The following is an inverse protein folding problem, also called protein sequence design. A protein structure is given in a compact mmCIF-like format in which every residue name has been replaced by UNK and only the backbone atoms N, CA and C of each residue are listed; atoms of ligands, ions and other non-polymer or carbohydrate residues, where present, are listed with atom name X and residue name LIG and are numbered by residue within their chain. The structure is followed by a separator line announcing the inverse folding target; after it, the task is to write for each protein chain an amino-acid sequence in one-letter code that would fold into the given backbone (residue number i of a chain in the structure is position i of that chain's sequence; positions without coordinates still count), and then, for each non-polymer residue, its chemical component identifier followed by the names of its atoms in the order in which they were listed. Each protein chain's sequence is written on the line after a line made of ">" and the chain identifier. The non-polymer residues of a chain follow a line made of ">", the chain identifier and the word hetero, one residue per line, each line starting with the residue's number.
data_IF_105948711744
#
_entry.id   IF_105948711744
#
_cell.length_a   1.000
_cell.length_b   1.000
_cell.length_c   1.000
_cell.angle_alpha   90.00
_cell.angle_beta   90.00
_cell.angle_gamma   90.00
#
_symmetry.space_group_name_H-M   'P 1'
#
loop_
_entity.id
_entity.type
_entity.pdbx_description
1 polymer ?
2 non-polymer ?
3 non-polymer ?
4 non-polymer ?
5 water ?
#
# COMPACT_ATOMS: atom_id res chain seq x y z
N UNK A 2 -12.22 -6.96 -27.03
CA UNK A 2 -13.08 -6.67 -25.87
C UNK A 2 -13.24 -5.18 -25.64
N UNK A 3 -12.13 -4.44 -25.70
CA UNK A 3 -12.15 -3.02 -25.40
C UNK A 3 -12.01 -2.15 -26.63
N UNK A 4 -12.09 -2.72 -27.83
CA UNK A 4 -11.99 -1.88 -29.01
C UNK A 4 -13.16 -0.90 -29.04
N UNK A 5 -12.85 0.37 -29.29
CA UNK A 5 -13.85 1.44 -29.31
C UNK A 5 -14.52 1.62 -27.96
N UNK A 6 -13.88 1.17 -26.88
CA UNK A 6 -14.36 1.42 -25.52
C UNK A 6 -13.23 2.07 -24.74
N UNK A 7 -13.56 2.62 -23.58
CA UNK A 7 -12.53 3.24 -22.75
C UNK A 7 -12.69 2.78 -21.29
N UNK A 8 -11.57 2.85 -20.57
CA UNK A 8 -11.46 2.36 -19.20
C UNK A 8 -11.16 3.56 -18.30
N UNK A 9 -11.85 3.64 -17.18
CA UNK A 9 -11.52 4.60 -16.13
C UNK A 9 -10.97 3.84 -14.94
N UNK A 10 -9.75 4.19 -14.53
CA UNK A 10 -9.17 3.68 -13.29
C UNK A 10 -9.30 4.75 -12.23
N UNK A 11 -9.89 4.41 -11.09
CA UNK A 11 -10.08 5.37 -10.01
C UNK A 11 -8.91 5.22 -9.05
N UNK A 12 -8.02 6.21 -9.02
CA UNK A 12 -6.89 6.16 -8.10
C UNK A 12 -5.56 5.90 -8.79
N UNK A 13 -4.61 6.79 -8.58
CA UNK A 13 -3.29 6.66 -9.15
C UNK A 13 -2.25 6.30 -8.10
N UNK A 14 -2.55 5.32 -7.27
CA UNK A 14 -1.53 4.70 -6.43
C UNK A 14 -0.68 3.76 -7.26
N UNK A 15 0.23 3.04 -6.62
CA UNK A 15 1.10 2.12 -7.38
C UNK A 15 0.31 1.09 -8.17
N UNK A 16 -0.82 0.62 -7.61
CA UNK A 16 -1.60 -0.42 -8.28
C UNK A 16 -2.36 0.17 -9.48
N UNK A 17 -3.07 1.28 -9.26
CA UNK A 17 -3.80 1.91 -10.38
C UNK A 17 -2.89 2.34 -11.52
N UNK A 18 -1.73 2.92 -11.20
CA UNK A 18 -0.83 3.35 -12.28
C UNK A 18 -0.28 2.15 -13.03
N UNK A 19 0.00 1.06 -12.33
CA UNK A 19 0.45 -0.17 -13.00
C UNK A 19 -0.65 -0.72 -13.90
N UNK A 20 -1.88 -0.79 -13.37
CA UNK A 20 -3.06 -1.09 -14.18
C UNK A 20 -3.08 -0.28 -15.47
N UNK A 21 -2.92 1.03 -15.35
CA UNK A 21 -3.01 1.88 -16.54
C UNK A 21 -1.95 1.51 -17.55
N UNK A 22 -0.71 1.29 -17.09
CA UNK A 22 0.39 1.00 -18.01
C UNK A 22 0.13 -0.29 -18.77
N UNK A 23 -0.22 -1.37 -18.04
CA UNK A 23 -0.44 -2.66 -18.67
C UNK A 23 -1.61 -2.63 -19.65
N UNK A 24 -2.64 -1.82 -19.40
CA UNK A 24 -3.69 -1.65 -20.40
C UNK A 24 -3.22 -0.78 -21.56
N UNK A 25 -2.65 0.37 -21.25
CA UNK A 25 -2.27 1.31 -22.30
C UNK A 25 -1.26 0.73 -23.27
N UNK A 26 -0.35 -0.11 -22.77
CA UNK A 26 0.65 -0.67 -23.68
C UNK A 26 0.05 -1.71 -24.61
N UNK A 27 -1.17 -2.16 -24.37
CA UNK A 27 -1.91 -2.99 -25.30
C UNK A 27 -2.89 -2.19 -26.16
N UNK A 28 -2.70 -0.87 -26.23
CA UNK A 28 -3.54 -0.05 -27.09
C UNK A 28 -4.89 0.32 -26.53
N UNK A 29 -5.08 0.19 -25.24
CA UNK A 29 -6.37 0.46 -24.62
C UNK A 29 -6.45 1.94 -24.31
N UNK A 30 -7.62 2.53 -24.55
CA UNK A 30 -7.93 3.90 -24.12
C UNK A 30 -8.30 3.90 -22.63
N UNK A 31 -7.38 4.38 -21.80
CA UNK A 31 -7.53 4.32 -20.35
C UNK A 31 -7.11 5.67 -19.77
N UNK A 32 -7.89 6.16 -18.81
CA UNK A 32 -7.53 7.32 -18.00
C UNK A 32 -7.47 6.90 -16.54
N UNK A 33 -6.61 7.56 -15.78
CA UNK A 33 -6.53 7.41 -14.33
C UNK A 33 -7.05 8.69 -13.70
N UNK A 34 -8.01 8.58 -12.79
CA UNK A 34 -8.51 9.75 -12.06
C UNK A 34 -7.94 9.72 -10.64
N UNK A 35 -7.16 10.74 -10.30
CA UNK A 35 -6.42 10.78 -9.05
C UNK A 35 -6.78 12.04 -8.27
N UNK A 36 -7.09 11.88 -6.98
CA UNK A 36 -7.53 13.03 -6.19
C UNK A 36 -6.41 14.02 -5.91
N UNK A 37 -5.17 13.54 -5.80
CA UNK A 37 -4.02 14.43 -5.54
C UNK A 37 -4.00 15.60 -6.50
N UNK A 38 -3.63 16.78 -5.98
CA UNK A 38 -3.69 18.01 -6.77
C UNK A 38 -2.77 17.95 -7.99
N UNK A 39 -1.56 17.43 -7.83
CA UNK A 39 -0.65 17.30 -8.96
C UNK A 39 0.40 16.26 -8.63
N UNK A 40 1.24 15.96 -9.64
CA UNK A 40 2.19 14.87 -9.48
C UNK A 40 3.32 15.18 -8.50
N UNK A 41 3.44 16.42 -8.01
CA UNK A 41 4.51 16.75 -7.10
C UNK A 41 4.15 16.47 -5.64
N UNK A 42 2.92 16.04 -5.39
CA UNK A 42 2.48 15.71 -4.03
C UNK A 42 3.39 14.65 -3.41
N UNK A 43 3.91 14.95 -2.22
CA UNK A 43 4.76 13.98 -1.53
C UNK A 43 3.90 12.86 -0.95
N UNK A 44 4.33 11.61 -1.14
CA UNK A 44 3.65 10.46 -0.57
C UNK A 44 4.32 10.10 0.74
N UNK A 45 3.56 10.15 1.84
CA UNK A 45 4.08 9.82 3.16
C UNK A 45 4.08 8.31 3.35
N UNK A 46 5.14 7.80 3.96
CA UNK A 46 5.18 6.38 4.26
C UNK A 46 6.57 5.80 4.08
N UNK A 47 6.75 4.53 4.42
CA UNK A 47 8.03 3.88 4.25
C UNK A 47 8.24 3.49 2.79
N UNK A 48 9.21 2.61 2.57
CA UNK A 48 9.49 2.15 1.23
C UNK A 48 8.64 0.91 0.89
N UNK A 49 8.60 0.60 -0.40
CA UNK A 49 7.99 -0.61 -0.90
C UNK A 49 9.05 -1.49 -1.54
N UNK A 50 8.88 -2.79 -1.45
CA UNK A 50 9.71 -3.67 -2.23
C UNK A 50 8.81 -4.62 -3.02
N UNK A 51 9.29 -4.98 -4.20
CA UNK A 51 8.52 -5.79 -5.13
C UNK A 51 9.12 -7.20 -5.17
N UNK A 52 8.25 -8.20 -5.24
CA UNK A 52 8.65 -9.59 -5.11
C UNK A 52 8.67 -10.29 -6.46
N UNK A 53 9.59 -11.23 -6.62
CA UNK A 53 9.56 -12.06 -7.80
C UNK A 53 8.25 -12.85 -7.85
N UNK A 54 7.70 -13.00 -9.05
CA UNK A 54 6.43 -13.68 -9.23
C UNK A 54 5.21 -12.80 -9.10
N UNK A 55 5.33 -11.64 -8.47
CA UNK A 55 4.16 -10.80 -8.32
C UNK A 55 4.50 -9.38 -8.71
N UNK A 56 4.89 -8.54 -7.75
CA UNK A 56 5.20 -7.15 -8.08
C UNK A 56 6.25 -7.03 -9.18
N UNK A 57 7.30 -7.84 -9.12
CA UNK A 57 8.33 -7.75 -10.15
C UNK A 57 7.86 -8.28 -11.49
N UNK A 58 6.90 -9.22 -11.47
CA UNK A 58 6.36 -9.72 -12.74
C UNK A 58 5.52 -8.66 -13.42
N UNK A 59 4.82 -7.82 -12.65
CA UNK A 59 4.08 -6.71 -13.24
C UNK A 59 5.03 -5.68 -13.86
N UNK A 60 6.09 -5.29 -13.14
CA UNK A 60 7.10 -4.42 -13.77
C UNK A 60 7.76 -5.04 -14.99
N UNK A 61 8.09 -6.33 -14.93
CA UNK A 61 8.71 -6.97 -16.09
C UNK A 61 7.80 -6.89 -17.31
N UNK A 62 6.51 -7.18 -17.12
CA UNK A 62 5.59 -7.15 -18.24
C UNK A 62 5.43 -5.74 -18.80
N UNK A 63 5.57 -4.71 -17.95
CA UNK A 63 5.49 -3.32 -18.36
C UNK A 63 6.81 -2.81 -18.96
N UNK A 64 7.86 -3.62 -18.97
CA UNK A 64 9.16 -3.14 -19.42
C UNK A 64 9.85 -2.22 -18.44
N UNK A 65 9.47 -2.27 -17.17
CA UNK A 65 9.99 -1.35 -16.15
C UNK A 65 10.84 -2.03 -15.08
N UNK A 66 11.17 -3.31 -15.24
CA UNK A 66 11.84 -4.01 -14.15
C UNK A 66 13.22 -3.42 -13.88
N UNK A 67 13.98 -3.12 -14.94
CA UNK A 67 15.30 -2.52 -14.73
C UNK A 67 15.18 -1.15 -14.09
N UNK A 68 14.21 -0.34 -14.53
CA UNK A 68 14.00 0.98 -13.95
C UNK A 68 13.80 0.88 -12.44
N UNK A 69 12.99 -0.09 -12.00
CA UNK A 69 12.79 -0.32 -10.57
C UNK A 69 14.12 -0.69 -9.91
N UNK A 70 14.82 -1.67 -10.46
CA UNK A 70 16.12 -2.07 -9.94
C UNK A 70 17.07 -0.88 -9.79
N UNK A 71 17.11 0.01 -10.79
CA UNK A 71 18.07 1.12 -10.77
C UNK A 71 17.76 2.12 -9.64
N UNK A 72 16.49 2.27 -9.28
CA UNK A 72 16.11 3.23 -8.24
C UNK A 72 15.88 2.58 -6.89
N UNK A 73 15.95 1.27 -6.80
CA UNK A 73 15.67 0.59 -5.55
C UNK A 73 16.97 0.28 -4.83
N UNK A 74 16.87 -0.04 -3.55
CA UNK A 74 18.03 -0.24 -2.69
C UNK A 74 17.88 -1.56 -1.93
N UNK A 75 18.75 -2.54 -2.15
CA UNK A 75 18.72 -3.72 -1.29
C UNK A 75 19.17 -3.36 0.12
N UNK A 76 18.44 -3.84 1.11
CA UNK A 76 18.73 -3.51 2.51
C UNK A 76 18.67 -4.75 3.36
N UNK A 77 19.63 -4.87 4.28
CA UNK A 77 19.59 -5.93 5.28
C UNK A 77 18.55 -5.63 6.34
N UNK A 78 18.48 -6.52 7.33
CA UNK A 78 17.55 -6.39 8.45
C UNK A 78 18.30 -6.69 9.74
N UNK A 79 18.19 -5.78 10.70
CA UNK A 79 18.67 -6.00 12.06
C UNK A 79 17.48 -6.24 12.96
N UNK A 80 17.64 -7.15 13.90
CA UNK A 80 16.68 -7.35 14.97
C UNK A 80 17.36 -6.92 16.25
N UNK A 81 16.75 -5.98 16.96
CA UNK A 81 17.29 -5.46 18.21
C UNK A 81 16.29 -5.67 19.33
N UNK A 82 16.79 -5.65 20.57
CA UNK A 82 15.91 -5.64 21.73
C UNK A 82 15.73 -4.21 22.23
N UNK A 83 14.92 -4.05 23.27
CA UNK A 83 14.61 -2.72 23.79
C UNK A 83 15.80 -2.05 24.45
N UNK A 84 16.84 -2.80 24.80
CA UNK A 84 18.04 -2.23 25.39
C UNK A 84 19.06 -1.81 24.33
N UNK A 85 18.73 -2.00 23.06
CA UNK A 85 19.63 -1.66 21.98
C UNK A 85 20.65 -2.71 21.60
N UNK A 86 20.51 -3.94 22.10
CA UNK A 86 21.39 -5.02 21.67
C UNK A 86 20.94 -5.56 20.32
N UNK A 87 21.88 -5.72 19.40
CA UNK A 87 21.58 -6.34 18.12
C UNK A 87 21.55 -7.85 18.33
N UNK A 88 20.36 -8.45 18.18
CA UNK A 88 20.19 -9.89 18.34
C UNK A 88 20.42 -10.65 17.04
N UNK A 89 20.28 -9.99 15.89
CA UNK A 89 20.43 -10.62 14.58
C UNK A 89 20.76 -9.55 13.56
N UNK A 90 21.74 -9.85 12.69
CA UNK A 90 22.08 -8.99 11.57
C UNK A 90 22.08 -9.85 10.31
N UNK A 91 21.13 -9.62 9.41
CA UNK A 91 21.16 -10.30 8.11
C UNK A 91 21.35 -9.26 7.02
N UNK A 92 22.55 -9.23 6.46
CA UNK A 92 22.85 -8.37 5.33
C UNK A 92 22.35 -9.03 4.04
N UNK A 93 22.31 -8.27 2.96
CA UNK A 93 21.90 -8.81 1.66
C UNK A 93 23.11 -9.37 0.95
N UNK A 94 23.07 -10.66 0.66
CA UNK A 94 24.10 -11.29 -0.13
C UNK A 94 23.90 -10.91 -1.60
N UNK A 95 24.99 -10.79 -2.36
CA UNK A 95 24.85 -10.33 -3.75
C UNK A 95 23.88 -11.15 -4.57
N UNK A 96 23.86 -12.48 -4.40
CA UNK A 96 22.95 -13.32 -5.16
C UNK A 96 21.49 -13.06 -4.83
N UNK A 97 21.19 -12.39 -3.71
CA UNK A 97 19.82 -12.06 -3.34
C UNK A 97 19.48 -10.60 -3.58
N UNK A 98 20.34 -9.84 -4.24
CA UNK A 98 20.19 -8.40 -4.28
C UNK A 98 18.99 -7.95 -5.12
N UNK A 99 18.50 -8.81 -6.01
CA UNK A 99 17.31 -8.52 -6.81
C UNK A 99 16.02 -9.08 -6.21
N UNK A 100 16.09 -9.74 -5.04
CA UNK A 100 14.93 -10.42 -4.47
C UNK A 100 13.80 -9.45 -4.12
N UNK A 101 14.12 -8.34 -3.42
CA UNK A 101 13.10 -7.36 -3.06
C UNK A 101 13.71 -6.05 -2.59
N UNK A 102 14.43 -5.33 -3.45
CA UNK A 102 15.04 -4.07 -3.03
C UNK A 102 13.99 -2.99 -2.78
N UNK A 103 14.29 -2.09 -1.84
CA UNK A 103 13.33 -1.10 -1.36
C UNK A 103 13.34 0.11 -2.28
N UNK A 104 12.16 0.61 -2.61
CA UNK A 104 12.05 1.81 -3.45
C UNK A 104 11.15 2.83 -2.75
N UNK A 105 11.58 4.09 -2.80
CA UNK A 105 10.76 5.18 -2.29
C UNK A 105 9.45 5.27 -3.06
N UNK A 106 8.35 5.60 -2.37
CA UNK A 106 7.04 5.59 -3.02
C UNK A 106 6.91 6.68 -4.07
N UNK A 107 7.52 7.85 -3.84
CA UNK A 107 7.51 8.87 -4.89
C UNK A 107 8.35 8.45 -6.09
N UNK A 108 9.49 7.76 -5.85
CA UNK A 108 10.28 7.24 -6.95
C UNK A 108 9.48 6.23 -7.77
N UNK A 109 8.72 5.38 -7.09
CA UNK A 109 7.93 4.39 -7.81
C UNK A 109 6.79 5.06 -8.59
N UNK A 110 6.09 6.01 -7.98
CA UNK A 110 5.11 6.78 -8.74
C UNK A 110 5.73 7.41 -9.99
N UNK A 111 6.92 7.99 -9.86
CA UNK A 111 7.56 8.66 -10.99
C UNK A 111 7.88 7.69 -12.12
N UNK A 112 8.39 6.51 -11.79
CA UNK A 112 8.66 5.49 -12.81
C UNK A 112 7.39 5.19 -13.58
N UNK A 113 6.29 4.95 -12.85
CA UNK A 113 5.04 4.58 -13.50
C UNK A 113 4.45 5.75 -14.30
N UNK A 114 4.43 6.94 -13.71
CA UNK A 114 3.95 8.12 -14.44
C UNK A 114 4.75 8.34 -15.71
N UNK A 115 6.07 8.22 -15.64
CA UNK A 115 6.91 8.46 -16.81
C UNK A 115 6.67 7.43 -17.91
N UNK A 116 6.18 6.24 -17.56
CA UNK A 116 5.90 5.21 -18.54
C UNK A 116 4.58 5.41 -19.27
N UNK A 117 3.72 6.30 -18.78
CA UNK A 117 2.41 6.48 -19.39
C UNK A 117 2.46 7.62 -20.40
N UNK A 118 1.54 7.59 -21.36
CA UNK A 118 1.42 8.72 -22.27
C UNK A 118 0.97 9.96 -21.52
N UNK A 119 1.36 11.13 -22.05
CA UNK A 119 0.99 12.40 -21.44
C UNK A 119 -0.52 12.47 -21.22
N UNK A 120 -0.92 13.02 -20.08
CA UNK A 120 -2.33 13.23 -19.75
C UNK A 120 -3.10 11.92 -19.60
N UNK A 121 -2.43 10.81 -19.33
CA UNK A 121 -3.15 9.61 -18.92
C UNK A 121 -3.77 9.82 -17.54
N UNK A 122 -3.03 10.42 -16.63
CA UNK A 122 -3.55 10.71 -15.31
C UNK A 122 -4.22 12.08 -15.35
N UNK A 123 -5.45 12.14 -14.86
CA UNK A 123 -6.16 13.40 -14.69
C UNK A 123 -6.15 13.72 -13.21
N UNK A 124 -5.34 14.72 -12.83
CA UNK A 124 -5.14 15.11 -11.44
C UNK A 124 -6.31 15.94 -10.90
N UNK A 125 -6.37 16.08 -9.57
CA UNK A 125 -7.43 16.86 -8.92
C UNK A 125 -8.81 16.34 -9.29
N UNK A 126 -8.94 15.01 -9.34
CA UNK A 126 -10.20 14.35 -9.70
C UNK A 126 -10.53 13.37 -8.59
N UNK A 127 -11.37 13.78 -7.66
CA UNK A 127 -11.79 12.92 -6.57
C UNK A 127 -13.17 12.36 -6.92
N UNK A 128 -13.22 11.07 -7.27
CA UNK A 128 -14.49 10.43 -7.59
C UNK A 128 -15.37 10.38 -6.35
N UNK A 129 -16.62 10.81 -6.50
CA UNK A 129 -17.57 10.72 -5.38
C UNK A 129 -18.74 9.80 -5.67
N UNK A 130 -19.08 9.53 -6.93
CA UNK A 130 -20.29 8.75 -7.22
C UNK A 130 -20.17 8.13 -8.61
N UNK A 131 -20.80 6.97 -8.77
CA UNK A 131 -20.88 6.26 -10.04
C UNK A 131 -22.34 6.04 -10.37
N UNK A 132 -22.70 6.16 -11.65
CA UNK A 132 -24.06 5.85 -12.07
C UNK A 132 -23.98 5.05 -13.36
N UNK A 133 -24.53 3.84 -13.40
CA UNK A 133 -24.52 3.04 -14.63
C UNK A 133 -25.59 3.50 -15.60
N UNK A 134 -25.21 3.73 -16.85
CA UNK A 134 -26.14 4.01 -17.93
C UNK A 134 -26.46 2.76 -18.72
N UNK A 135 -26.91 2.95 -19.95
CA UNK A 135 -27.23 1.81 -20.82
C UNK A 135 -26.00 0.99 -21.13
N UNK A 136 -24.91 1.66 -21.53
CA UNK A 136 -23.66 1.02 -21.83
C UNK A 136 -22.47 1.62 -21.10
N UNK A 137 -22.56 2.86 -20.60
CA UNK A 137 -21.43 3.54 -20.00
C UNK A 137 -21.76 3.98 -18.58
N UNK A 138 -20.76 3.89 -17.71
CA UNK A 138 -20.81 4.53 -16.41
C UNK A 138 -20.64 6.03 -16.56
N UNK A 139 -21.32 6.79 -15.70
CA UNK A 139 -21.05 8.21 -15.52
C UNK A 139 -20.33 8.39 -14.20
N UNK A 140 -19.21 9.10 -14.24
CA UNK A 140 -18.36 9.31 -13.09
C UNK A 140 -18.56 10.74 -12.60
N UNK A 141 -18.90 10.89 -11.32
CA UNK A 141 -19.07 12.21 -10.72
C UNK A 141 -17.87 12.50 -9.81
N UNK A 142 -17.25 13.66 -10.03
CA UNK A 142 -16.08 14.09 -9.28
C UNK A 142 -16.42 15.30 -8.44
N UNK A 143 -15.58 15.54 -7.42
CA UNK A 143 -15.79 16.69 -6.54
C UNK A 143 -15.50 17.98 -7.30
N UNK A 144 -16.56 18.76 -7.58
CA UNK A 144 -16.47 20.11 -8.17
C UNK A 144 -15.77 20.13 -9.54
N UNK A 145 -15.85 19.04 -10.28
CA UNK A 145 -15.27 18.93 -11.60
C UNK A 145 -16.28 18.26 -12.52
N UNK A 146 -16.18 18.45 -13.83
CA UNK A 146 -17.18 17.87 -14.74
C UNK A 146 -17.09 16.36 -14.82
N UNK A 147 -18.22 15.75 -15.15
CA UNK A 147 -18.34 14.29 -15.15
C UNK A 147 -17.64 13.70 -16.36
N UNK A 148 -17.41 12.38 -16.29
CA UNK A 148 -16.81 11.61 -17.38
C UNK A 148 -17.56 10.30 -17.52
N UNK A 149 -17.33 9.61 -18.64
CA UNK A 149 -17.96 8.33 -18.90
C UNK A 149 -16.92 7.28 -19.23
N UNK A 150 -17.27 6.01 -18.97
CA UNK A 150 -16.40 4.91 -19.33
C UNK A 150 -17.21 3.62 -19.45
N UNK A 151 -16.76 2.73 -20.34
CA UNK A 151 -17.38 1.42 -20.50
C UNK A 151 -17.00 0.48 -19.36
N UNK A 152 -15.85 0.70 -18.76
CA UNK A 152 -15.33 -0.15 -17.70
C UNK A 152 -14.74 0.74 -16.62
N UNK A 153 -15.11 0.51 -15.36
CA UNK A 153 -14.55 1.24 -14.22
C UNK A 153 -13.75 0.26 -13.37
N UNK A 154 -12.52 0.63 -13.03
CA UNK A 154 -11.66 -0.19 -12.16
C UNK A 154 -11.37 0.62 -10.91
N UNK A 155 -11.87 0.15 -9.78
CA UNK A 155 -11.71 0.84 -8.50
C UNK A 155 -10.32 0.53 -7.96
N UNK A 156 -9.48 1.55 -7.82
CA UNK A 156 -8.11 1.34 -7.35
C UNK A 156 -7.70 2.42 -6.36
N UNK A 157 -8.64 2.93 -5.58
CA UNK A 157 -8.38 4.14 -4.83
C UNK A 157 -8.17 3.86 -3.34
N UNK A 158 -7.62 2.69 -3.01
CA UNK A 158 -7.08 2.46 -1.67
C UNK A 158 -8.07 1.84 -0.71
N UNK A 159 -7.55 1.56 0.50
CA UNK A 159 -8.28 0.75 1.46
C UNK A 159 -9.55 1.37 2.00
N UNK A 160 -9.62 2.71 2.06
CA UNK A 160 -10.82 3.38 2.55
C UNK A 160 -11.74 3.88 1.44
N UNK A 161 -11.76 3.21 0.30
CA UNK A 161 -12.63 3.62 -0.79
C UNK A 161 -14.08 3.64 -0.38
N UNK A 162 -14.80 4.69 -0.78
CA UNK A 162 -16.22 4.76 -0.53
C UNK A 162 -17.04 4.52 -1.80
N UNK A 163 -16.40 4.06 -2.88
CA UNK A 163 -17.10 3.83 -4.14
C UNK A 163 -17.08 2.34 -4.50
N UNK A 164 -17.33 1.49 -3.50
CA UNK A 164 -17.26 0.04 -3.68
C UNK A 164 -18.62 -0.63 -3.85
N UNK A 165 -19.72 0.07 -3.59
CA UNK A 165 -20.99 -0.61 -3.33
C UNK A 165 -21.57 -1.32 -4.55
N UNK A 166 -21.19 -0.92 -5.77
CA UNK A 166 -21.64 -1.71 -6.92
C UNK A 166 -20.95 -3.06 -7.01
N UNK A 167 -19.87 -3.25 -6.26
CA UNK A 167 -19.14 -4.50 -6.27
C UNK A 167 -19.43 -5.34 -5.04
N UNK A 168 -19.47 -4.73 -3.85
CA UNK A 168 -19.67 -5.47 -2.62
C UNK A 168 -20.19 -4.54 -1.51
N UNK A 169 -20.97 -5.11 -0.60
CA UNK A 169 -21.41 -4.43 0.62
C UNK A 169 -20.44 -4.58 1.78
N UNK A 170 -19.35 -5.31 1.58
CA UNK A 170 -18.34 -5.49 2.62
C UNK A 170 -17.88 -4.12 3.13
N UNK A 171 -17.71 -4.02 4.45
CA UNK A 171 -17.18 -2.82 5.09
C UNK A 171 -15.76 -3.05 5.57
N UNK A 172 -14.94 -2.00 5.55
CA UNK A 172 -13.63 -2.08 6.20
C UNK A 172 -13.81 -2.27 7.70
N UNK A 173 -12.85 -2.94 8.33
CA UNK A 173 -12.89 -3.23 9.76
C UNK A 173 -11.58 -2.84 10.40
N UNK A 174 -11.64 -2.39 11.65
CA UNK A 174 -10.44 -2.19 12.44
C UNK A 174 -10.00 -3.53 13.04
N UNK A 175 -8.70 -3.80 13.01
CA UNK A 175 -8.20 -5.07 13.51
C UNK A 175 -7.88 -5.05 15.00
N UNK A 176 -7.74 -3.89 15.61
CA UNK A 176 -7.36 -3.81 17.01
C UNK A 176 -5.93 -3.39 17.27
N UNK A 177 -5.13 -3.13 16.25
CA UNK A 177 -3.82 -2.54 16.47
C UNK A 177 -3.79 -1.13 15.90
N UNK A 178 -2.76 -0.39 16.31
CA UNK A 178 -2.67 1.01 15.96
C UNK A 178 -1.23 1.34 15.59
N UNK A 179 -1.05 2.27 14.66
CA UNK A 179 0.25 2.58 14.09
C UNK A 179 0.53 4.07 14.18
N UNK A 180 1.72 4.40 14.66
CA UNK A 180 2.22 5.77 14.67
C UNK A 180 3.45 5.83 13.79
N UNK A 181 3.51 6.80 12.89
CA UNK A 181 4.56 6.85 11.90
C UNK A 181 5.16 8.25 11.86
N UNK A 182 6.42 8.33 11.45
CA UNK A 182 7.06 9.62 11.39
C UNK A 182 8.31 9.52 10.54
N UNK A 183 8.79 10.68 10.10
CA UNK A 183 10.04 10.81 9.40
C UNK A 183 10.98 11.68 10.20
N UNK A 184 12.27 11.36 10.15
CA UNK A 184 13.31 12.23 10.68
C UNK A 184 14.26 12.56 9.55
N UNK A 185 14.41 13.84 9.26
CA UNK A 185 15.37 14.30 8.27
C UNK A 185 16.74 14.45 8.91
N UNK A 186 17.79 14.27 8.11
CA UNK A 186 19.18 14.23 8.56
C UNK A 186 19.30 13.38 9.84
N UNK A 187 18.88 12.10 9.80
CA UNK A 187 18.93 11.29 11.01
C UNK A 187 20.34 11.10 11.54
N UNK A 188 21.34 11.13 10.66
CA UNK A 188 22.72 11.02 11.12
C UNK A 188 23.09 12.18 12.05
N UNK A 189 22.35 13.28 11.99
CA UNK A 189 22.54 14.40 12.89
C UNK A 189 21.51 14.41 14.01
N UNK A 190 20.26 14.09 13.69
CA UNK A 190 19.17 14.33 14.64
C UNK A 190 18.85 13.14 15.52
N UNK A 191 19.11 11.92 15.07
CA UNK A 191 19.05 10.73 15.93
C UNK A 191 20.29 9.87 15.71
N UNK A 192 21.47 10.40 15.99
CA UNK A 192 22.70 9.67 15.63
C UNK A 192 22.81 8.28 16.25
N UNK A 193 22.41 8.13 17.50
CA UNK A 193 22.58 6.83 18.15
C UNK A 193 21.74 5.74 17.52
N UNK A 194 20.46 6.04 17.26
CA UNK A 194 19.60 5.06 16.62
C UNK A 194 20.01 4.85 15.17
N UNK A 195 20.45 5.92 14.50
CA UNK A 195 20.93 5.79 13.13
C UNK A 195 22.10 4.81 13.06
N UNK A 196 23.06 4.95 13.96
CA UNK A 196 24.18 4.01 13.99
C UNK A 196 23.74 2.61 14.42
N UNK A 197 22.67 2.51 15.21
CA UNK A 197 22.17 1.19 15.56
C UNK A 197 21.65 0.47 14.33
N UNK A 198 20.94 1.18 13.44
CA UNK A 198 20.47 0.57 12.21
C UNK A 198 21.63 0.16 11.32
N UNK A 199 22.67 0.99 11.26
CA UNK A 199 23.88 0.67 10.51
C UNK A 199 23.55 0.26 9.08
N UNK A 200 22.74 1.08 8.41
CA UNK A 200 22.37 0.83 7.03
C UNK A 200 21.33 -0.24 6.79
N UNK A 201 20.91 -0.95 7.84
CA UNK A 201 19.86 -1.96 7.71
C UNK A 201 18.54 -1.44 8.25
N UNK A 202 17.44 -2.00 7.74
CA UNK A 202 16.16 -1.82 8.40
C UNK A 202 16.22 -2.51 9.76
N UNK A 203 15.53 -1.95 10.73
CA UNK A 203 15.62 -2.44 12.11
C UNK A 203 14.23 -2.68 12.66
N UNK A 204 14.08 -3.77 13.39
CA UNK A 204 12.83 -4.06 14.07
C UNK A 204 13.12 -4.50 15.49
N UNK A 205 12.22 -4.15 16.40
CA UNK A 205 12.37 -4.46 17.82
C UNK A 205 11.00 -4.55 18.45
N UNK A 206 10.87 -5.40 19.47
CA UNK A 206 9.59 -5.64 20.11
C UNK A 206 9.80 -5.88 21.60
N UNK A 207 8.93 -5.28 22.42
CA UNK A 207 9.06 -5.39 23.88
C UNK A 207 7.73 -5.05 24.52
N UNK A 208 7.13 -6.00 25.23
CA UNK A 208 5.93 -5.78 26.04
C UNK A 208 4.80 -5.15 25.21
N UNK A 209 4.60 -5.66 24.00
CA UNK A 209 3.47 -5.26 23.19
C UNK A 209 3.67 -4.00 22.38
N UNK A 210 4.84 -3.34 22.47
CA UNK A 210 5.17 -2.22 21.60
C UNK A 210 6.16 -2.68 20.55
N UNK A 211 5.88 -2.37 19.29
CA UNK A 211 6.72 -2.77 18.17
C UNK A 211 7.29 -1.52 17.51
N UNK A 212 8.57 -1.57 17.12
CA UNK A 212 9.21 -0.48 16.39
C UNK A 212 9.85 -1.03 15.11
N UNK A 213 9.59 -0.35 13.99
CA UNK A 213 10.20 -0.71 12.72
C UNK A 213 10.76 0.56 12.08
N UNK A 214 11.99 0.48 11.58
CA UNK A 214 12.60 1.68 11.01
C UNK A 214 13.36 1.36 9.74
N UNK A 215 13.37 2.36 8.85
CA UNK A 215 14.22 2.39 7.66
C UNK A 215 15.11 3.61 7.77
N UNK A 216 16.43 3.44 7.96
CA UNK A 216 17.31 4.60 8.18
C UNK A 216 17.62 5.38 6.90
N UNK A 217 17.20 4.91 5.73
CA UNK A 217 17.59 5.59 4.51
C UNK A 217 16.50 5.44 3.46
N UNK A 218 15.39 6.17 3.68
CA UNK A 218 14.36 6.33 2.66
C UNK A 218 14.66 7.64 1.94
N UNK A 219 15.49 7.56 0.89
CA UNK A 219 15.94 8.72 0.14
C UNK A 219 16.49 9.79 1.08
N UNK A 220 17.31 9.35 2.02
CA UNK A 220 18.02 10.25 2.93
C UNK A 220 17.33 10.51 4.24
N UNK A 221 16.03 10.23 4.35
CA UNK A 221 15.32 10.37 5.61
C UNK A 221 15.22 9.03 6.32
N UNK A 222 15.02 9.09 7.64
CA UNK A 222 14.71 7.90 8.42
C UNK A 222 13.20 7.86 8.64
N UNK A 223 12.57 6.77 8.23
CA UNK A 223 11.15 6.54 8.50
C UNK A 223 11.02 5.48 9.58
N UNK A 224 10.17 5.74 10.59
CA UNK A 224 9.93 4.70 11.59
C UNK A 224 8.45 4.60 11.92
N UNK A 225 8.07 3.45 12.45
CA UNK A 225 6.69 3.21 12.82
C UNK A 225 6.67 2.53 14.16
N UNK A 226 5.77 2.94 15.04
CA UNK A 226 5.55 2.30 16.33
C UNK A 226 4.13 1.78 16.34
N UNK A 227 3.97 0.49 16.69
CA UNK A 227 2.67 -0.16 16.63
C UNK A 227 2.37 -0.91 17.93
N UNK A 228 1.09 -1.01 18.25
CA UNK A 228 0.65 -1.61 19.51
C UNK A 228 -0.83 -1.91 19.39
N UNK A 229 -1.33 -2.76 20.30
CA UNK A 229 -2.77 -2.90 20.45
C UNK A 229 -3.40 -1.57 20.82
N UNK A 230 -4.52 -1.25 20.18
CA UNK A 230 -5.21 0.01 20.44
C UNK A 230 -5.62 0.10 21.90
N UNK A 231 -5.19 1.13 22.63
CA UNK A 231 -5.55 1.24 24.05
C UNK A 231 -7.07 1.26 24.25
N UNK A 232 -7.53 0.57 25.29
CA UNK A 232 -8.95 0.53 25.58
C UNK A 232 -9.50 1.91 25.93
N UNK A 233 -8.70 2.74 26.59
CA UNK A 233 -9.13 4.11 26.89
C UNK A 233 -9.47 4.88 25.62
N UNK A 234 -8.82 4.55 24.50
CA UNK A 234 -9.09 5.22 23.24
C UNK A 234 -10.39 4.76 22.58
N UNK A 235 -11.09 3.81 23.17
CA UNK A 235 -12.31 3.29 22.54
C UNK A 235 -13.32 4.42 22.41
N UNK A 236 -13.87 4.58 21.20
CA UNK A 236 -14.78 5.66 20.87
C UNK A 236 -14.03 6.98 20.91
N UNK A 239 -7.37 9.45 22.35
CA UNK A 239 -7.11 10.54 23.31
C UNK A 239 -5.78 11.26 23.10
N UNK A 240 -4.96 10.73 22.19
CA UNK A 240 -3.75 11.43 21.75
C UNK A 240 -4.12 12.26 20.53
N UNK A 241 -3.97 13.57 20.64
CA UNK A 241 -4.16 14.47 19.51
C UNK A 241 -2.88 14.46 18.69
N UNK A 242 -2.92 13.85 17.49
CA UNK A 242 -1.71 13.69 16.70
C UNK A 242 -1.28 14.99 16.02
N UNK A 243 -2.13 16.00 16.05
CA UNK A 243 -1.72 17.35 15.69
C UNK A 243 -0.82 17.98 16.74
N UNK A 244 -0.83 17.46 17.96
CA UNK A 244 -0.10 18.02 19.10
C UNK A 244 1.11 17.14 19.38
N UNK A 245 2.27 17.51 18.83
CA UNK A 245 3.44 16.65 18.99
C UNK A 245 3.80 16.45 20.45
N UNK A 246 3.53 17.47 21.29
CA UNK A 246 3.87 17.35 22.71
C UNK A 246 3.02 16.28 23.39
N UNK A 247 1.76 16.16 23.00
CA UNK A 247 0.91 15.09 23.52
C UNK A 247 1.38 13.72 23.05
N UNK A 248 1.75 13.61 21.76
CA UNK A 248 2.24 12.34 21.23
C UNK A 248 3.57 11.96 21.88
N UNK A 249 4.50 12.92 22.02
CA UNK A 249 5.78 12.60 22.67
C UNK A 249 5.54 12.08 24.08
N UNK A 250 4.62 12.69 24.81
CA UNK A 250 4.38 12.30 26.18
C UNK A 250 3.87 10.87 26.26
N UNK A 251 2.91 10.52 25.41
CA UNK A 251 2.36 9.17 25.39
C UNK A 251 3.43 8.15 25.03
N UNK A 252 4.18 8.40 23.95
CA UNK A 252 5.18 7.42 23.52
C UNK A 252 6.29 7.24 24.54
N UNK A 253 6.73 8.34 25.18
CA UNK A 253 7.80 8.22 26.17
C UNK A 253 7.34 7.40 27.38
N UNK A 254 6.06 7.48 27.74
CA UNK A 254 5.55 6.58 28.76
C UNK A 254 5.53 5.13 28.28
N UNK A 255 5.08 4.92 27.04
CA UNK A 255 5.04 3.55 26.51
C UNK A 255 6.45 2.96 26.43
N UNK A 256 7.44 3.77 26.02
CA UNK A 256 8.80 3.29 25.81
C UNK A 256 9.70 3.57 27.00
N UNK A 257 9.13 3.64 28.21
CA UNK A 257 9.88 4.15 29.35
C UNK A 257 11.08 3.28 29.70
N UNK A 258 11.05 1.99 29.38
CA UNK A 258 12.20 1.15 29.69
C UNK A 258 13.03 0.78 28.45
N UNK A 259 12.82 1.49 27.34
CA UNK A 259 13.66 1.32 26.16
C UNK A 259 14.91 2.20 26.26
N UNK A 260 15.98 1.74 25.60
CA UNK A 260 17.26 2.48 25.55
C UNK A 260 17.04 3.92 25.07
N UNK A 261 17.93 4.83 25.51
CA UNK A 261 17.79 6.24 25.14
C UNK A 261 17.89 6.48 23.65
N UNK A 262 18.54 5.58 22.91
CA UNK A 262 18.61 5.77 21.47
C UNK A 262 17.22 5.69 20.84
N UNK A 263 16.33 4.87 21.38
CA UNK A 263 14.94 4.86 20.92
C UNK A 263 14.16 6.08 21.40
N UNK A 264 14.36 6.47 22.67
CA UNK A 264 13.65 7.64 23.18
C UNK A 264 14.01 8.89 22.41
N UNK A 265 15.28 9.00 21.97
CA UNK A 265 15.73 10.16 21.19
C UNK A 265 14.93 10.28 19.91
N UNK A 266 14.72 9.16 19.22
CA UNK A 266 13.86 9.11 18.05
C UNK A 266 12.53 9.80 18.32
N UNK A 267 11.89 9.46 19.44
CA UNK A 267 10.60 10.04 19.81
C UNK A 267 10.75 11.53 20.11
N UNK A 268 11.79 11.90 20.88
CA UNK A 268 11.92 13.29 21.32
C UNK A 268 12.14 14.25 20.16
N UNK A 269 12.84 13.83 19.10
CA UNK A 269 13.24 14.77 18.06
C UNK A 269 12.31 14.78 16.88
N UNK A 270 11.31 13.90 16.85
CA UNK A 270 10.39 13.86 15.72
C UNK A 270 9.56 15.14 15.63
N UNK A 271 9.52 15.75 14.45
CA UNK A 271 8.80 17.00 14.33
C UNK A 271 7.29 16.80 14.33
N UNK A 272 6.79 15.75 13.68
CA UNK A 272 5.35 15.49 13.70
C UNK A 272 5.08 14.02 13.46
N UNK A 273 3.93 13.56 13.95
CA UNK A 273 3.56 12.15 13.93
C UNK A 273 2.23 11.95 13.22
N UNK A 274 2.08 10.78 12.61
CA UNK A 274 0.85 10.38 11.94
C UNK A 274 0.38 9.10 12.59
N UNK A 275 -0.87 9.09 13.07
CA UNK A 275 -1.46 7.91 13.67
C UNK A 275 -2.53 7.32 12.77
N UNK A 276 -2.71 6.00 12.84
CA UNK A 276 -3.59 5.30 11.91
C UNK A 276 -3.97 3.95 12.50
N UNK A 277 -5.26 3.68 12.63
CA UNK A 277 -5.69 2.36 13.04
C UNK A 277 -5.44 1.34 11.93
N UNK A 278 -4.96 0.16 12.31
CA UNK A 278 -4.84 -0.93 11.34
C UNK A 278 -6.22 -1.37 10.89
N UNK A 279 -6.38 -1.56 9.59
CA UNK A 279 -7.67 -1.98 9.06
C UNK A 279 -7.50 -3.12 8.09
N UNK A 280 -8.62 -3.78 7.81
CA UNK A 280 -8.67 -4.88 6.87
C UNK A 280 -9.97 -4.77 6.08
N UNK A 281 -9.92 -5.09 4.80
CA UNK A 281 -11.12 -5.22 3.97
C UNK A 281 -11.29 -6.71 3.70
N UNK A 282 -12.09 -7.42 4.50
CA UNK A 282 -11.96 -8.89 4.52
C UNK A 282 -12.62 -9.55 3.32
N UNK A 283 -11.88 -10.44 2.67
CA UNK A 283 -12.42 -11.26 1.59
C UNK A 283 -13.12 -12.46 2.21
N UNK A 284 -14.39 -12.64 1.89
CA UNK A 284 -15.10 -13.78 2.42
C UNK A 284 -16.02 -14.37 1.39
N UNK A 285 -17.32 -14.15 1.58
CA UNK A 285 -18.30 -14.53 0.57
C UNK A 285 -18.04 -13.74 -0.72
N UNK A 286 -18.45 -14.33 -1.84
CA UNK A 286 -18.25 -13.72 -3.14
C UNK A 286 -18.82 -12.31 -3.20
N UNK A 287 -18.30 -11.51 -4.13
CA UNK A 287 -18.79 -10.16 -4.34
C UNK A 287 -20.12 -10.22 -5.09
N UNK A 288 -20.70 -9.06 -5.40
CA UNK A 288 -22.02 -9.05 -6.02
C UNK A 288 -21.92 -9.65 -7.42
N UNK A 289 -22.88 -10.51 -7.76
CA UNK A 289 -22.97 -11.01 -9.11
C UNK A 289 -23.91 -10.13 -9.93
N UNK A 290 -23.79 -10.21 -11.25
CA UNK A 290 -24.69 -9.54 -12.19
C UNK A 290 -24.79 -8.04 -11.89
N UNK A 291 -23.65 -7.37 -11.96
CA UNK A 291 -23.60 -5.94 -11.75
C UNK A 291 -24.15 -5.21 -12.97
N UNK A 292 -24.64 -3.98 -12.80
CA UNK A 292 -25.35 -3.32 -13.92
C UNK A 292 -24.48 -3.05 -15.13
N UNK A 293 -23.19 -2.75 -14.93
CA UNK A 293 -22.22 -2.56 -16.00
C UNK A 293 -20.89 -3.10 -15.48
N UNK A 294 -19.87 -3.31 -16.33
CA UNK A 294 -18.62 -3.94 -15.85
C UNK A 294 -17.88 -3.03 -14.88
N UNK A 295 -17.51 -3.59 -13.73
CA UNK A 295 -16.77 -2.86 -12.72
C UNK A 295 -16.09 -3.87 -11.83
N UNK A 296 -14.88 -3.53 -11.39
CA UNK A 296 -14.17 -4.38 -10.46
C UNK A 296 -13.28 -3.49 -9.60
N UNK A 297 -12.52 -4.13 -8.70
CA UNK A 297 -11.57 -3.46 -7.82
C UNK A 297 -10.26 -4.22 -7.69
N UNK A 298 -9.18 -3.45 -7.49
CA UNK A 298 -7.84 -3.99 -7.41
C UNK A 298 -7.10 -3.30 -6.26
N UNK A 299 -6.00 -3.92 -5.82
CA UNK A 299 -5.19 -3.29 -4.78
C UNK A 299 -5.86 -3.27 -3.41
N UNK A 300 -5.54 -2.23 -2.62
CA UNK A 300 -6.10 -2.15 -1.28
C UNK A 300 -7.62 -2.00 -1.29
N UNK A 301 -8.18 -1.39 -2.35
CA UNK A 301 -9.63 -1.31 -2.45
C UNK A 301 -10.25 -2.70 -2.45
N UNK A 302 -9.54 -3.68 -2.99
CA UNK A 302 -10.00 -5.07 -3.07
C UNK A 302 -9.68 -5.88 -1.82
N UNK A 303 -8.53 -5.66 -1.18
CA UNK A 303 -8.11 -6.58 -0.12
C UNK A 303 -7.14 -5.96 0.87
N UNK A 304 -7.36 -4.69 1.24
CA UNK A 304 -6.57 -4.05 2.29
C UNK A 304 -6.34 -5.02 3.46
N UNK A 305 -5.11 -5.08 3.95
CA UNK A 305 -4.81 -6.01 5.03
C UNK A 305 -3.66 -5.44 5.86
N UNK A 306 -3.46 -5.94 7.08
CA UNK A 306 -2.36 -5.45 7.91
C UNK A 306 -1.03 -5.62 7.20
N UNK A 307 -0.08 -4.71 7.43
CA UNK A 307 1.20 -4.70 6.68
C UNK A 307 2.41 -5.31 7.39
N UNK A 308 2.25 -5.81 8.63
CA UNK A 308 3.43 -6.08 9.46
C UNK A 308 4.34 -7.18 8.90
N UNK A 309 3.82 -8.14 8.14
CA UNK A 309 4.64 -9.22 7.59
C UNK A 309 5.02 -9.00 6.12
N UNK A 310 4.74 -7.82 5.57
CA UNK A 310 5.17 -7.52 4.22
C UNK A 310 4.14 -7.73 3.15
N UNK A 311 2.93 -8.17 3.51
CA UNK A 311 1.85 -8.21 2.53
C UNK A 311 1.38 -6.79 2.27
N UNK A 312 1.04 -6.51 1.01
CA UNK A 312 0.47 -5.22 0.69
C UNK A 312 0.43 -4.92 -0.79
N UNK A 313 1.46 -4.26 -1.31
CA UNK A 313 1.36 -3.79 -2.69
C UNK A 313 1.47 -4.95 -3.67
N UNK A 314 2.17 -6.02 -3.29
CA UNK A 314 2.47 -7.05 -4.28
C UNK A 314 1.22 -7.82 -4.69
N UNK A 315 0.30 -8.06 -3.75
CA UNK A 315 -0.96 -8.68 -4.16
C UNK A 315 -1.75 -7.75 -5.06
N UNK A 316 -1.65 -6.43 -4.85
CA UNK A 316 -2.32 -5.50 -5.74
C UNK A 316 -1.71 -5.47 -7.13
N UNK A 317 -0.36 -5.59 -7.20
CA UNK A 317 0.29 -5.60 -8.51
C UNK A 317 -0.03 -6.89 -9.26
N UNK A 318 -0.18 -8.00 -8.52
CA UNK A 318 -0.71 -9.22 -9.12
C UNK A 318 -2.08 -9.00 -9.72
N UNK A 319 -2.97 -8.29 -8.98
CA UNK A 319 -4.31 -8.00 -9.50
C UNK A 319 -4.21 -7.34 -10.86
N UNK A 320 -3.31 -6.37 -10.97
CA UNK A 320 -3.22 -5.57 -12.20
C UNK A 320 -2.72 -6.44 -13.34
N UNK A 321 -1.75 -7.31 -13.04
CA UNK A 321 -1.21 -8.22 -14.03
C UNK A 321 -2.28 -9.18 -14.55
N UNK A 322 -3.07 -9.74 -13.64
CA UNK A 322 -4.08 -10.74 -14.04
C UNK A 322 -5.22 -10.06 -14.79
N UNK A 323 -5.78 -9.00 -14.20
CA UNK A 323 -6.91 -8.33 -14.84
C UNK A 323 -6.53 -7.77 -16.21
N UNK A 324 -5.36 -7.14 -16.31
CA UNK A 324 -4.96 -6.57 -17.62
C UNK A 324 -4.77 -7.66 -18.66
N UNK A 325 -4.23 -8.82 -18.26
CA UNK A 325 -4.11 -9.91 -19.23
C UNK A 325 -5.48 -10.44 -19.67
N UNK A 326 -6.39 -10.61 -18.72
CA UNK A 326 -7.72 -11.10 -19.09
C UNK A 326 -8.41 -10.12 -20.03
N UNK A 327 -8.21 -8.82 -19.82
CA UNK A 327 -8.90 -7.84 -20.67
C UNK A 327 -8.28 -7.74 -22.05
N UNK A 328 -7.09 -8.27 -22.28
CA UNK A 328 -6.41 -8.05 -23.54
C UNK A 328 -5.97 -9.32 -24.25
N UNK A 329 -6.14 -10.49 -23.64
CA UNK A 329 -5.58 -11.69 -24.26
C UNK A 329 -6.52 -12.31 -25.29
N UNK A 330 -7.70 -11.75 -25.49
CA UNK A 330 -8.60 -12.24 -26.51
C UNK A 330 -9.25 -13.57 -26.24
N UNK A 331 -9.20 -14.06 -25.01
CA UNK A 331 -9.75 -15.36 -24.67
C UNK A 331 -11.15 -15.30 -24.08
N UNK A 332 -11.60 -14.15 -23.60
CA UNK A 332 -12.89 -14.05 -22.93
C UNK A 332 -13.92 -13.46 -23.88
N UNK A 333 -15.17 -13.93 -23.77
CA UNK A 333 -16.25 -13.43 -24.62
C UNK A 333 -16.83 -12.10 -24.14
N UNK A 334 -16.48 -11.65 -22.95
CA UNK A 334 -17.05 -10.39 -22.47
C UNK A 334 -16.16 -9.83 -21.38
N UNK A 335 -16.27 -8.52 -21.17
CA UNK A 335 -15.54 -7.88 -20.09
C UNK A 335 -15.96 -8.47 -18.75
N UNK A 336 -17.26 -8.73 -18.57
CA UNK A 336 -17.73 -9.34 -17.32
C UNK A 336 -17.03 -10.66 -17.04
N UNK A 337 -16.88 -11.50 -18.06
CA UNK A 337 -16.23 -12.79 -17.85
C UNK A 337 -14.73 -12.63 -17.55
N UNK A 338 -14.07 -11.67 -18.21
CA UNK A 338 -12.68 -11.38 -17.87
C UNK A 338 -12.55 -10.93 -16.42
N UNK A 339 -13.47 -10.07 -15.96
CA UNK A 339 -13.47 -9.60 -14.57
C UNK A 339 -13.67 -10.77 -13.61
N UNK A 340 -14.69 -11.59 -13.87
CA UNK A 340 -14.98 -12.72 -13.00
C UNK A 340 -13.78 -13.63 -12.85
N UNK A 341 -13.06 -13.87 -13.94
CA UNK A 341 -11.89 -14.75 -13.86
C UNK A 341 -10.81 -14.15 -12.97
N UNK A 342 -10.56 -12.84 -13.10
CA UNK A 342 -9.59 -12.18 -12.23
C UNK A 342 -10.04 -12.29 -10.77
N UNK A 343 -11.30 -11.96 -10.48
CA UNK A 343 -11.76 -11.92 -9.09
C UNK A 343 -11.68 -13.30 -8.43
N UNK A 344 -12.01 -14.35 -9.17
CA UNK A 344 -11.90 -15.69 -8.60
C UNK A 344 -10.46 -16.01 -8.24
N UNK A 345 -9.49 -15.64 -9.09
CA UNK A 345 -8.09 -15.89 -8.76
C UNK A 345 -7.65 -15.09 -7.55
N UNK A 346 -8.00 -13.80 -7.54
CA UNK A 346 -7.61 -12.90 -6.46
C UNK A 346 -8.21 -13.34 -5.13
N UNK A 347 -9.41 -13.89 -5.15
CA UNK A 347 -9.98 -14.39 -3.91
C UNK A 347 -9.10 -15.48 -3.30
N UNK A 348 -8.41 -16.28 -4.13
CA UNK A 348 -7.57 -17.34 -3.60
C UNK A 348 -6.29 -16.77 -3.00
N UNK A 349 -5.48 -16.07 -3.81
CA UNK A 349 -4.23 -15.56 -3.26
C UNK A 349 -4.48 -14.41 -2.28
N UNK A 350 -5.56 -13.65 -2.47
CA UNK A 350 -5.86 -12.58 -1.54
C UNK A 350 -6.30 -13.10 -0.17
N UNK A 351 -7.12 -14.15 -0.15
CA UNK A 351 -7.46 -14.77 1.12
C UNK A 351 -6.25 -15.41 1.78
N UNK A 352 -5.38 -16.05 0.99
CA UNK A 352 -4.14 -16.60 1.55
C UNK A 352 -3.32 -15.51 2.22
N UNK A 353 -3.13 -14.39 1.52
CA UNK A 353 -2.32 -13.31 2.08
C UNK A 353 -2.99 -12.69 3.31
N UNK A 354 -4.31 -12.52 3.26
CA UNK A 354 -5.01 -11.95 4.41
C UNK A 354 -4.89 -12.87 5.64
N UNK A 355 -4.99 -14.18 5.44
CA UNK A 355 -4.87 -15.05 6.61
C UNK A 355 -3.46 -15.04 7.17
N UNK A 356 -2.42 -14.97 6.32
CA UNK A 356 -1.08 -14.86 6.88
C UNK A 356 -0.90 -13.53 7.60
N UNK A 357 -1.43 -12.45 7.03
CA UNK A 357 -1.25 -11.15 7.67
C UNK A 357 -1.99 -11.09 9.00
N UNK A 358 -3.21 -11.63 9.05
CA UNK A 358 -3.96 -11.63 10.29
C UNK A 358 -3.32 -12.54 11.33
N UNK A 359 -2.87 -13.72 10.90
CA UNK A 359 -2.16 -14.61 11.84
C UNK A 359 -0.92 -13.95 12.39
N UNK A 360 -0.12 -13.34 11.51
CA UNK A 360 1.09 -12.69 11.97
C UNK A 360 0.78 -11.57 12.94
N UNK A 361 -0.28 -10.80 12.67
CA UNK A 361 -0.68 -9.72 13.57
C UNK A 361 -1.04 -10.24 14.95
N UNK A 362 -1.84 -11.32 15.01
CA UNK A 362 -2.13 -11.93 16.30
C UNK A 362 -0.85 -12.31 17.04
N UNK A 363 0.11 -12.89 16.31
CA UNK A 363 1.32 -13.40 16.95
C UNK A 363 2.23 -12.26 17.41
N UNK A 364 2.45 -11.26 16.55
CA UNK A 364 3.39 -10.19 16.84
C UNK A 364 2.95 -9.30 17.98
N UNK A 365 1.64 -9.26 18.29
CA UNK A 365 1.14 -8.36 19.33
C UNK A 365 0.74 -9.10 20.60
N UNK A 366 1.09 -10.38 20.72
CA UNK A 366 1.01 -11.04 22.01
C UNK A 366 1.96 -10.34 22.99
N UNK A 367 1.56 -10.16 24.25
CA UNK A 367 2.36 -9.33 25.17
C UNK A 367 3.78 -9.80 25.36
N UNK A 368 4.10 -11.05 25.02
CA UNK A 368 5.43 -11.60 25.26
C UNK A 368 6.20 -11.84 23.96
N UNK A 369 5.75 -11.26 22.86
CA UNK A 369 6.41 -11.48 21.58
C UNK A 369 7.77 -10.82 21.54
N UNK A 370 8.72 -11.51 20.90
CA UNK A 370 9.98 -10.92 20.46
C UNK A 370 10.33 -11.54 19.12
N UNK A 371 11.04 -10.80 18.29
CA UNK A 371 11.46 -11.31 16.99
C UNK A 371 12.56 -12.36 17.16
X LIG B 1 -2.95 3.43 -2.41
X LIG B 1 -3.74 3.78 -1.17
X LIG B 1 -1.46 3.31 -2.34
X LIG B 1 -3.36 4.46 -3.64
X LIG B 1 -4.72 4.86 -3.75
X LIG B 1 -4.76 6.13 -4.60
X LIG B 1 -6.11 6.59 -4.80
X LIG B 1 -4.03 7.29 -3.91
X LIG B 1 -3.13 7.81 -4.84
X LIG B 1 -5.16 8.27 -3.49
X LIG B 1 -4.83 9.63 -3.52
X LIG B 1 -6.20 7.98 -4.56
X LIG B 1 -7.60 8.20 -4.22
X LIG B 1 -8.22 7.94 -3.02
X LIG B 1 -9.49 8.22 -3.05
X LIG B 1 -9.74 8.69 -4.33
X LIG B 1 -10.89 9.14 -4.99
X LIG B 1 -12.08 9.19 -4.38
X LIG B 1 -10.80 9.51 -6.27
X LIG B 1 -9.61 9.46 -6.86
X LIG B 1 -8.45 9.05 -6.34
X LIG B 1 -8.57 8.67 -5.07
X LIG B 1 2.82 -2.62 1.65
X LIG B 1 3.89 -3.24 1.11
X LIG B 1 3.78 -3.89 0.10
X LIG B 1 5.06 -3.06 1.82
X LIG B 1 5.21 -2.33 2.98
X LIG B 1 6.28 -2.24 3.55
X LIG B 1 4.00 -1.71 3.46
X LIG B 1 4.04 -0.95 4.62
X LIG B 1 2.87 -0.36 5.07
X LIG B 1 2.88 0.39 6.25
X LIG B 1 1.74 0.99 6.75
X LIG B 1 1.81 1.80 8.01
X LIG B 1 0.53 0.85 6.02
X LIG B 1 -0.73 1.49 6.50
X LIG B 1 0.52 0.10 4.84
X LIG B 1 1.68 -0.50 4.35
X LIG B 1 1.66 -1.28 3.16
X LIG B 1 2.84 -1.85 2.77
X LIG B 1 0.45 -1.47 2.35
X LIG B 1 0.67 -0.83 0.95
X LIG B 1 1.42 0.34 0.97
X LIG B 1 -0.58 -0.78 0.08
X LIG B 1 -0.85 -2.13 -0.16
X LIG B 1 -0.41 -0.02 -1.24
X LIG B 1 -0.23 1.38 -1.05
X LIG B 1 -1.66 -0.30 -2.07
X LIG B 1 -1.62 0.55 -3.16
X LIG B 1 -3.00 0.94 -3.93
X LIG B 1 -2.55 1.60 -5.20
X LIG B 1 -4.03 -0.14 -3.93
X LIG B 1 -3.66 2.08 -2.97
X LIG C 1 8.37 -9.41 2.73
X LIG C 1 9.41 -8.27 2.60
X LIG C 1 9.17 -7.04 3.52
X LIG C 1 8.38 -5.86 2.88
X LIG C 1 7.64 -4.97 3.93
X LIG C 1 7.35 -4.99 6.36
X LIG C 1 5.41 -2.31 8.00
X LIG C 1 5.11 -1.90 9.38
X LIG C 1 4.33 -0.82 9.79
X LIG C 1 5.13 -1.74 11.73
X LIG C 1 5.64 -2.50 10.62
X LIG C 1 6.47 -3.57 10.95
X LIG C 1 6.78 -3.89 12.28
X LIG C 1 6.26 -3.13 13.35
X LIG C 1 5.43 -2.05 13.09
X LIG C 1 8.04 -5.72 11.45
X LIG C 1 7.82 -5.52 5.26
X LIG C 1 7.64 -5.67 7.53
X LIG C 1 6.56 -3.74 6.51
X LIG C 1 6.20 -3.34 7.79
X LIG C 1 4.32 -0.70 11.19
X LIG C 1 7.60 -4.94 12.55
X LIG D 1 -4.83 -8.56 17.63
X LIG D 1 -5.37 -9.59 18.51
X LIG D 1 -5.77 -7.43 17.49
X LIG D 1 -3.58 -8.09 18.22
X LIG D 1 -4.58 -9.12 16.29
#
# INVERSE_FOLDING_TARGET
>A
NLLSDKNVAIIGGGPVGLTMAKLLQQNGIDVSVYERDNDREARIFGGTLDLHKGSGQEAMKKAGLLQTYYDLALPMGVNIADEKGNILSTKNVKPENRFDNPEINRNDLRAILLNSLENDTVIWDRKLVMLEPGKKKWTLTFENKPSETADLVIIANGGMSKVRKFVTDTEVEETGTFNIQADIHHPEVNCPGFFQLCNGNRLMAAHQGNLLFANPNNNGALHFGISFKTPDEWKNQTQVDFQNRNSVVDFLLKEFSDWDERYKELIRVTSSFVGLATRIFPLGKSWKSKRPLPITMIGDAAHLMPPFAGQGVNSGLMDALILSDNLTNGKFNSIEEAIENYEQQMFIYGKEAQEESTQNEIEMFKPDFTF
>B hetero
1 FDA PA O1A O2A O5B C5B C4B O4B C3B O3B C2B O2B C1B N9A C8A N7A C5A C6A N6A N1A C2A N3A C4A N1 C2 O2 N3 C4 O4 C4X N5 C5X C6 C7 C7M C8 C8M C9 C9A N10 C10 C1' C2' O2' C3' O3' C4' O4' C5' O5' P O1P O2P O3P
>C hetero
1 A1IVL C01 C02 C03 C04 C05 C07 C11 C12 C13 C15 C16 C17 C18 C19 C20 C22 N06 N08 N09 N10 N14 O21
>D hetero
1 SO4 S O1 O2 O3 O4
#
